data_IF_926753260385
#
_entry.id   IF_926753260385
#
_cell.length_a   1.000
_cell.length_b   1.000
_cell.length_c   1.000
_cell.angle_alpha   90.00
_cell.angle_beta   90.00
_cell.angle_gamma   90.00
#
_symmetry.space_group_name_H-M   'P 1'
#
loop_
_entity.id
_entity.type
_entity.pdbx_description
1 polymer ?
#
# COMPACT_ATOMS: atom_id res chain seq x y z
N UNK A 1 6.87 -12.05 17.98
CA UNK A 1 6.23 -10.67 18.42
C UNK A 1 7.18 -9.55 17.72
N UNK A 2 6.73 -9.41 16.56
CA UNK A 2 7.47 -8.24 15.70
C UNK A 2 7.41 -6.97 16.36
N UNK A 3 8.12 -6.86 17.00
CA UNK A 3 8.20 -5.27 17.39
C UNK A 3 8.75 -3.93 16.74
N UNK A 4 7.46 -3.89 15.94
CA UNK A 4 7.38 -2.77 15.01
C UNK A 4 7.89 -1.00 15.59
N UNK A 5 9.27 -1.45 15.64
CA UNK A 5 10.27 0.13 16.71
C UNK A 5 10.25 0.89 14.96
N UNK A 6 9.76 2.16 15.15
CA UNK A 6 9.82 3.26 14.18
C UNK A 6 11.46 3.84 14.06
N UNK A 7 12.20 3.55 13.61
CA UNK A 7 13.49 4.04 13.95
C UNK A 7 13.33 5.60 13.42
N UNK A 8 13.29 6.85 14.06
CA UNK A 8 14.12 7.81 13.97
C UNK A 8 13.63 8.57 12.40
N UNK A 9 12.72 9.49 12.65
CA UNK A 9 12.30 10.27 11.19
C UNK A 9 13.63 11.24 10.88
N UNK A 10 13.85 10.61 9.47
CA UNK A 10 14.36 11.37 8.38
C UNK A 10 13.58 12.67 8.53
N UNK A 11 13.77 13.89 8.79
CA UNK A 11 13.25 15.31 8.95
C UNK A 11 12.67 15.91 7.62
N UNK A 12 13.20 14.98 6.08
CA UNK A 12 12.91 15.64 5.08
C UNK A 12 11.37 14.85 4.64
N UNK A 13 10.85 14.10 5.11
CA UNK A 13 9.69 13.06 4.85
C UNK A 13 8.44 14.18 5.47
N UNK A 14 9.11 15.48 5.90
CA UNK A 14 7.79 16.55 6.47
C UNK A 14 7.30 17.37 5.40
N UNK A 15 6.15 17.22 4.56
CA UNK A 15 5.52 18.11 4.03
C UNK A 15 5.22 17.99 2.59
N UNK A 16 3.83 18.28 2.38
CA UNK A 16 3.06 17.87 0.94
C UNK A 16 3.65 17.52 -0.33
N UNK A 17 4.44 16.15 -0.54
CA UNK A 17 4.52 15.47 -1.69
C UNK A 17 3.68 15.72 -2.73
N UNK A 18 2.99 16.50 -3.67
CA UNK A 18 1.87 16.85 -4.44
C UNK A 18 2.05 15.59 -5.23
N UNK A 19 3.08 14.74 -5.66
CA UNK A 19 3.03 13.38 -6.34
C UNK A 19 2.35 12.07 -5.68
N UNK A 20 1.83 12.20 -4.66
CA UNK A 20 1.53 11.02 -3.59
C UNK A 20 0.23 10.97 -4.19
N UNK A 21 -1.08 10.07 -4.19
CA UNK A 21 -1.78 9.45 -4.59
C UNK A 21 -2.95 10.31 -3.73
N UNK A 22 -4.00 11.25 -5.06
CA UNK A 22 -5.24 11.60 -4.69
C UNK A 22 -5.54 10.59 -3.98
N UNK A 23 -6.84 10.55 -2.89
CA UNK A 23 -7.85 9.94 -2.21
C UNK A 23 -9.41 10.27 -3.29
N UNK A 24 -10.17 9.07 -3.50
CA UNK A 24 -9.58 7.87 -3.26
C UNK A 24 -8.64 7.03 -4.25
N UNK A 25 -7.77 6.27 -3.45
CA UNK A 25 -6.56 5.34 -4.10
C UNK A 25 -6.34 3.57 -4.09
N UNK A 26 -6.11 3.14 -4.90
CA UNK A 26 -6.21 1.94 -4.76
C UNK A 26 -4.74 1.18 -4.87
N UNK A 27 -3.98 0.34 -3.68
CA UNK A 27 -2.10 0.42 -4.42
C UNK A 27 -2.37 -1.16 -3.90
N UNK A 28 -1.09 -1.95 -4.54
CA UNK A 28 -1.16 -2.68 -3.48
C UNK A 28 0.98 -2.78 -3.89
N UNK A 29 1.44 -2.70 -2.80
CA UNK A 29 2.30 -3.01 -2.42
C UNK A 29 3.13 -4.36 -2.00
N UNK A 30 4.23 -4.63 -3.62
CA UNK A 30 4.97 -6.44 -3.42
C UNK A 30 6.33 -6.15 -2.75
N UNK A 31 6.95 -7.27 -2.56
CA UNK A 31 7.93 -7.10 -2.00
C UNK A 31 8.49 -8.36 -0.95
N UNK A 32 9.48 -9.08 -0.67
CA UNK A 32 9.89 -9.92 0.68
C UNK A 32 9.15 -8.97 1.74
N UNK A 33 9.61 -9.83 2.97
CA UNK A 33 9.36 -9.40 3.88
C UNK A 33 10.63 -8.32 4.32
N UNK A 34 10.60 -7.73 5.11
CA UNK A 34 11.84 -6.27 5.43
C UNK A 34 11.98 -5.77 3.93
N UNK A 35 11.10 -5.59 3.11
CA UNK A 35 11.60 -4.70 1.93
C UNK A 35 11.06 -3.27 2.50
N UNK A 36 10.58 -2.84 3.69
CA UNK A 36 10.08 -2.17 4.01
C UNK A 36 9.01 -1.38 3.50
N UNK A 37 8.23 -2.22 2.80
CA UNK A 37 6.47 -2.25 2.66
C UNK A 37 5.55 -1.63 3.58
N UNK A 38 5.63 -1.86 4.41
CA UNK A 38 4.27 -0.89 5.79
C UNK A 38 5.70 -0.25 6.25
N UNK A 39 6.90 -0.08 6.34
CA UNK A 39 7.45 1.27 7.16
C UNK A 39 7.34 2.57 5.87
N UNK A 40 7.18 2.14 4.55
CA UNK A 40 6.92 2.84 3.19
C UNK A 40 5.45 3.73 3.24
N UNK A 41 4.39 2.77 4.07
CA UNK A 41 3.02 3.50 4.09
C UNK A 41 2.91 3.99 5.20
N UNK A 42 3.69 3.67 6.30
CA UNK A 42 3.33 4.05 7.96
C UNK A 42 3.86 5.51 7.49
N UNK A 43 4.76 5.90 7.09
CA UNK A 43 5.74 6.76 6.85
C UNK A 43 4.87 7.77 6.11
N UNK A 44 3.99 7.48 5.01
CA UNK A 44 2.84 8.11 4.08
C UNK A 44 1.95 8.33 4.61
N UNK A 45 1.43 7.81 5.29
CA UNK A 45 0.09 8.10 6.32
C UNK A 45 0.04 8.30 7.69
N UNK A 46 1.46 8.70 8.51
CA UNK A 46 1.77 8.72 9.42
C UNK A 46 1.70 10.56 9.55
N UNK A 47 2.55 11.23 8.65
CA UNK A 47 3.12 12.52 8.18
C UNK A 47 1.97 13.44 6.91
N UNK A 48 0.68 12.52 7.27
CA UNK A 48 -0.45 13.49 6.67
C UNK A 48 -2.03 13.53 7.40
N UNK A 49 -2.53 14.39 7.51
CA UNK A 49 -4.18 14.16 7.68
C UNK A 49 -5.17 12.79 7.55
N UNK A 50 -4.64 12.21 8.13
CA UNK A 50 -5.58 10.80 7.65
C UNK A 50 -6.48 10.89 8.87
N UNK A 51 -8.47 10.88 8.93
CA UNK A 51 -8.91 10.88 10.23
C UNK A 51 -8.78 9.61 10.94
N UNK A 52 -8.97 8.68 10.01
CA UNK A 52 -9.00 6.81 10.26
C UNK A 52 -8.26 6.32 9.61
N UNK A 53 -7.16 5.42 10.06
CA UNK A 53 -6.46 4.27 9.37
C UNK A 53 -6.72 2.77 9.67
N UNK A 54 -7.44 1.88 8.85
CA UNK A 54 -7.65 0.73 9.35
C UNK A 54 -6.35 -0.45 9.25
N UNK A 55 -6.07 -0.85 9.73
CA UNK A 55 -4.98 -2.06 9.46
C UNK A 55 -5.77 -2.93 10.07
N UNK A 56 -5.55 -3.77 8.79
CA UNK A 56 -6.28 -5.69 8.83
C UNK A 56 -5.31 -6.25 8.80
N UNK A 57 -4.31 -6.83 9.72
CA UNK A 57 -3.60 -7.81 9.14
C UNK A 57 -3.65 -9.25 10.00
N UNK A 58 -2.92 -10.32 9.42
CA UNK A 58 -2.92 -11.44 10.18
C UNK A 58 -2.19 -11.55 11.31
N UNK A 59 -3.10 -11.53 12.27
CA UNK A 59 -2.70 -11.63 13.98
C UNK A 59 -2.37 -13.26 13.74
N UNK A 60 -1.04 -13.45 14.47
CA UNK A 60 -0.83 -15.18 14.72
C UNK A 60 -1.62 -16.10 15.61
N UNK A 61 -1.92 -16.88 14.99
CA UNK A 61 -3.28 -18.10 15.55
C UNK A 61 -2.70 -18.35 16.62
N UNK A 62 -1.83 -17.99 17.52
CA UNK A 62 -1.64 -18.19 18.82
C UNK A 62 -2.68 -16.73 19.90
N UNK A 63 -3.92 -17.54 20.21
CA UNK A 63 -5.62 -17.02 20.58
C UNK A 63 -5.06 -16.54 22.36
N UNK A 64 -3.73 -16.33 22.63
CA UNK A 64 -3.15 -15.55 23.80
C UNK A 64 -2.12 -14.89 23.86
N UNK A 65 -1.73 -14.45 22.48
CA UNK A 65 -0.76 -13.20 22.24
C UNK A 65 -1.26 -12.00 21.59
N UNK A 66 -2.87 -12.27 21.19
CA UNK A 66 -3.23 -10.92 20.59
C UNK A 66 -3.02 -9.72 21.94
N UNK A 67 -3.21 -8.72 21.20
CA UNK A 67 -3.45 -7.32 22.59
C UNK A 67 -4.87 -7.46 22.44
N UNK A 68 -5.01 -7.39 23.54
CA UNK A 68 -6.40 -7.71 24.05
C UNK A 68 -7.07 -5.83 23.91
N UNK A 69 -7.78 -5.24 22.82
CA UNK A 69 -8.05 -4.02 22.46
C UNK A 69 -7.01 -2.71 22.79
N UNK A 70 -5.98 -3.10 22.50
CA UNK A 70 -4.99 -1.80 22.66
C UNK A 70 -5.87 -0.84 21.23
N UNK A 71 -6.37 0.14 21.77
CA UNK A 71 -5.81 1.27 20.67
C UNK A 71 -4.46 1.55 20.70
N UNK A 72 -3.43 1.56 20.17
CA UNK A 72 -1.99 2.63 20.35
C UNK A 72 -2.23 3.43 19.85
N UNK A 73 -2.71 4.23 20.61
CA UNK A 73 -2.16 5.90 20.96
C UNK A 73 -0.81 6.14 21.39
N UNK A 74 0.09 5.93 20.84
CA UNK A 74 1.41 6.60 21.04
C UNK A 74 1.31 8.02 20.77
N UNK A 75 1.08 8.55 22.06
CA UNK A 75 1.55 10.31 22.43
C UNK A 75 3.10 10.67 22.01
N UNK A 76 3.47 10.63 20.75
CA UNK A 76 4.68 11.73 20.12
C UNK A 76 3.90 12.89 20.31
N UNK A 77 4.82 13.25 22.06
CA UNK A 77 4.95 15.02 21.98
C UNK A 77 5.03 15.85 21.06
N UNK A 78 5.88 15.54 20.16
CA UNK A 78 6.42 15.76 19.20
C UNK A 78 5.74 16.22 17.51
N UNK A 79 4.25 15.51 17.45
CA UNK A 79 4.01 15.61 16.73
C UNK A 79 1.64 15.17 16.90
N UNK A 80 1.19 16.30 17.52
CA UNK A 80 0.19 16.53 17.91
C UNK A 80 -1.17 15.85 17.08
N UNK A 81 -0.95 16.03 15.95
CA UNK A 81 -2.02 14.74 14.54
C UNK A 81 -1.73 13.60 14.72
N UNK A 82 -0.94 12.80 15.53
CA UNK A 82 -1.03 11.53 16.04
C UNK A 82 -2.43 11.26 16.37
N UNK A 83 -3.04 12.40 17.51
CA UNK A 83 -4.21 11.96 17.81
C UNK A 83 -5.61 11.26 17.13
N UNK A 84 -5.63 11.54 15.62
CA UNK A 84 -6.68 10.80 15.19
C UNK A 84 -6.72 9.84 14.68
N UNK A 85 -5.42 9.10 14.59
CA UNK A 85 -5.39 7.81 13.78
C UNK A 85 -5.82 6.94 14.54
N UNK A 86 -6.72 5.87 14.63
CA UNK A 86 -7.33 4.67 15.23
C UNK A 86 -6.85 3.73 14.53
N UNK A 87 -5.73 3.34 14.74
CA UNK A 87 -5.23 1.70 14.67
C UNK A 87 -5.90 0.73 15.41
N UNK A 88 -6.61 -0.07 14.87
CA UNK A 88 -7.63 -1.18 15.04
C UNK A 88 -7.18 -3.07 13.99
N UNK A 89 -6.35 -3.63 14.88
CA UNK A 89 -6.20 -4.54 14.29
C UNK A 89 -7.73 -5.25 14.34
N UNK A 90 -7.35 -6.27 13.09
CA UNK A 90 -8.78 -6.80 12.70
C UNK A 90 -8.46 -8.45 12.52
N UNK A 91 -8.80 -9.33 12.58
CA UNK A 91 -8.63 -10.70 12.12
C UNK A 91 -9.79 -10.62 10.64
N UNK A 92 -8.84 -11.35 9.72
CA UNK A 92 -9.60 -11.62 8.61
C UNK A 92 -11.40 -11.79 8.53
N UNK A 93 -11.57 -12.72 9.25
CA UNK A 93 -12.76 -13.25 9.70
C UNK A 93 -13.94 -12.01 9.76
N UNK A 94 -13.27 -10.72 10.67
CA UNK A 94 -13.89 -9.63 10.79
C UNK A 94 -13.73 -8.37 10.42
N UNK A 95 -13.51 -8.69 9.10
CA UNK A 95 -13.28 -7.64 8.06
C UNK A 95 -14.92 -7.44 7.43
N UNK A 96 -15.62 -6.18 7.58
CA UNK A 96 -16.55 -5.65 7.79
C UNK A 96 -16.94 -5.65 6.12
N UNK A 97 -18.55 -5.49 6.02
CA UNK A 97 -19.14 -5.22 5.01
C UNK A 97 -18.93 -3.91 4.42
N UNK A 98 -18.38 -3.83 2.75
CA UNK A 98 -18.14 -2.06 2.70
C UNK A 98 -19.25 -1.51 2.62
N UNK A 99 -21.14 -1.99 2.49
CA UNK A 99 -21.95 -1.38 2.30
C UNK A 99 -22.06 -0.54 4.15
N UNK A 100 -21.39 -1.55 5.49
CA UNK A 100 -21.23 -0.46 6.45
C UNK A 100 -20.75 0.98 6.48
N UNK A 101 -19.81 0.98 5.81
CA UNK A 101 -19.37 2.69 4.99
C UNK A 101 -19.97 3.34 4.59
N UNK A 102 -20.12 4.69 4.92
CA UNK A 102 -20.63 5.87 4.28
C UNK A 102 -19.54 6.79 4.40
N UNK A 103 -20.39 7.22 2.92
CA UNK A 103 -19.42 8.57 2.79
C UNK A 103 -19.44 9.32 3.09
N UNK A 104 -18.82 10.34 4.52
CA UNK A 104 -18.96 11.31 5.18
C UNK A 104 -18.30 12.26 4.97
N UNK A 105 -17.91 12.46 3.87
CA UNK A 105 -16.44 13.60 3.52
C UNK A 105 -15.02 13.26 4.06
N UNK A 106 -15.57 12.31 5.02
CA UNK A 106 -14.47 11.87 5.61
C UNK A 106 -13.30 11.01 4.74
N UNK A 107 -12.13 11.23 4.75
CA UNK A 107 -10.79 10.03 4.10
C UNK A 107 -11.04 9.10 4.77
N UNK A 108 -11.05 8.17 4.48
CA UNK A 108 -11.03 6.77 4.92
C UNK A 108 -9.50 5.73 4.39
N UNK A 109 -8.69 5.33 4.95
CA UNK A 109 -7.52 4.70 4.47
C UNK A 109 -8.13 2.88 5.08
N UNK A 110 -8.04 2.21 4.19
CA UNK A 110 -8.22 0.78 4.81
C UNK A 110 -6.38 0.19 3.91
N UNK A 111 -5.75 -0.63 5.25
CA UNK A 111 -4.57 -1.32 4.83
C UNK A 111 -5.05 -3.04 4.98
N UNK A 112 -4.99 -4.05 4.13
CA UNK A 112 -4.65 -5.74 4.25
C UNK A 112 -3.59 -6.33 3.97
N UNK A 113 -3.09 -6.34 4.99
CA UNK A 113 -1.64 -6.83 5.10
C UNK A 113 -1.31 -8.12 5.42
N UNK A 114 -0.63 -8.89 4.40
CA UNK A 114 -0.40 -10.14 4.59
C UNK A 114 -1.39 -11.41 3.75
N UNK A 115 -2.41 -10.62 3.87
CA UNK A 115 -3.67 -11.86 3.47
C UNK A 115 -3.95 -12.64 2.47
N UNK A 116 -2.62 -12.62 1.10
CA UNK A 116 -2.58 -13.11 -0.07
C UNK A 116 -3.09 -14.83 0.08
N UNK A 117 -2.75 -15.46 1.26
CA UNK A 117 -2.67 -16.84 1.13
C UNK A 117 -3.87 -17.37 2.29
N UNK A 118 -4.94 -16.32 2.39
CA UNK A 118 -6.22 -15.98 2.95
C UNK A 118 -7.21 -17.20 2.13
N UNK A 119 -8.88 -17.76 2.25
CA UNK A 119 -9.10 -18.70 1.79
C UNK A 119 -10.13 -17.46 1.34
N UNK A 120 -10.67 -17.98 -0.59
CA UNK A 120 -11.28 -17.38 -1.02
C UNK A 120 -12.95 -16.36 -0.32
N UNK A 121 -13.13 -17.31 0.93
CA UNK A 121 -13.67 -16.65 1.39
C UNK A 121 -13.47 -15.39 2.26
N UNK A 122 -12.60 -15.17 2.44
CA UNK A 122 -11.54 -13.50 3.04
C UNK A 122 -11.60 -12.83 1.70
N UNK A 123 -11.01 -13.44 1.02
CA UNK A 123 -10.42 -12.53 -0.61
C UNK A 123 -12.36 -11.89 -1.07
N UNK A 124 -13.00 -12.55 -1.01
CA UNK A 124 -13.95 -12.20 -1.40
C UNK A 124 -14.83 -10.99 -0.37
N UNK A 125 -14.37 -10.80 0.28
CA UNK A 125 -14.53 -9.51 1.78
C UNK A 125 -13.90 -8.34 1.59
N UNK A 126 -12.51 -8.45 0.92
CA UNK A 126 -11.65 -7.37 0.24
C UNK A 126 -11.60 -7.01 -0.83
N UNK A 127 -12.26 -7.86 -1.72
CA UNK A 127 -12.59 -7.34 -3.40
C UNK A 127 -13.35 -6.11 -3.14
N UNK A 128 -14.26 -5.83 -2.71
CA UNK A 128 -15.37 -5.04 -3.03
C UNK A 128 -14.34 -3.94 -2.39
N UNK A 129 -13.49 -3.31 -1.37
CA UNK A 129 -13.05 -1.98 -1.55
C UNK A 129 -12.07 -1.35 -2.26
N UNK A 130 -11.87 -2.95 -3.50
CA UNK A 130 -11.29 -2.47 -4.47
C UNK A 130 -11.71 -2.01 -5.81
N UNK A 131 -12.92 -2.29 -5.63
CA UNK A 131 -13.89 -2.58 -6.62
C UNK A 131 -14.63 -1.31 -6.51
N UNK A 132 -15.11 -0.95 -5.18
CA UNK A 132 -16.39 -0.26 -5.11
C UNK A 132 -16.31 1.22 -3.87
N UNK A 133 -14.85 0.76 -3.22
CA UNK A 133 -14.75 1.50 -2.30
C UNK A 133 -14.68 3.43 -2.45
N UNK A 134 -13.94 3.39 -3.84
CA UNK A 134 -13.82 4.77 -3.92
C UNK A 134 -15.44 5.43 -3.69
N UNK A 135 -16.23 4.49 -4.29
CA UNK A 135 -17.73 5.73 -4.19
C UNK A 135 -18.31 6.02 -2.40
N UNK A 136 -17.32 5.39 -1.57
CA UNK A 136 -17.29 5.49 -0.35
C UNK A 136 -16.55 6.57 0.49
N UNK A 137 -15.69 7.10 -0.19
CA UNK A 137 -14.14 7.16 0.12
C UNK A 137 -13.22 6.71 0.48
N UNK A 138 -13.01 5.51 0.31
CA UNK A 138 -12.42 4.72 0.92
C UNK A 138 -11.20 4.39 0.01
N UNK A 139 -10.06 5.10 0.79
CA UNK A 139 -8.47 4.11 -0.31
C UNK A 139 -8.15 2.98 0.43
N UNK A 140 -7.68 2.42 -0.60
CA UNK A 140 -7.15 0.98 -0.52
C UNK A 140 -5.85 0.47 -0.43
N UNK A 141 -5.60 -0.15 0.62
CA UNK A 141 -3.91 -0.70 0.52
C UNK A 141 -3.82 -2.14 0.91
N UNK A 142 -2.93 -2.91 -0.25
CA UNK A 142 -2.88 -4.29 -0.25
C UNK A 142 -1.09 -4.50 -0.17
N UNK A 143 -0.42 -5.16 1.18
CA UNK A 143 0.61 -5.17 1.10
C UNK A 143 0.43 -6.65 0.98
N UNK A 144 1.47 -7.25 -0.01
CA UNK A 144 1.56 -8.92 -0.18
C UNK A 144 3.12 -9.13 -0.30
N UNK A 145 3.37 -10.28 -0.33
CA UNK A 145 5.00 -10.72 -0.56
C UNK A 145 5.11 -10.82 -2.09
N UNK A 146 3.98 -11.37 -2.53
CA UNK A 146 3.73 -11.75 -4.18
C UNK A 146 2.95 -11.05 -5.06
N UNK A 147 3.25 -10.57 -5.81
CA UNK A 147 1.99 -9.52 -7.01
C UNK A 147 0.88 -10.41 -7.47
N UNK A 148 1.68 -11.67 -8.27
CA UNK A 148 0.10 -12.76 -8.62
C UNK A 148 -0.47 -13.73 -7.89
N UNK A 149 0.01 -13.92 -6.40
CA UNK A 149 -0.79 -14.25 -5.20
C UNK A 149 -1.56 -13.85 -5.19
N UNK A 150 -1.94 -11.82 -4.94
CA UNK A 150 -3.44 -11.52 -4.86
C UNK A 150 -4.05 -11.88 -5.78
N UNK A 151 -5.69 -11.37 -5.45
CA UNK A 151 -6.83 -11.98 -6.20
C UNK A 151 -6.62 -11.23 -7.20
N UNK A 152 -7.17 -11.61 -8.40
CA UNK A 152 -6.92 -10.77 -10.02
C UNK A 152 -8.18 -9.86 -9.84
N UNK A 153 -8.88 -10.12 -9.26
CA UNK A 153 -10.34 -8.96 -8.79
C UNK A 153 -9.53 -7.71 -8.21
N UNK A 154 -8.54 -7.92 -6.98
CA UNK A 154 -8.16 -6.92 -6.62
C UNK A 154 -7.26 -5.83 -7.71
N UNK A 155 -5.94 -6.56 -8.28
CA UNK A 155 -5.20 -6.53 -9.18
C UNK A 155 -5.87 -6.01 -10.43
N UNK A 156 -6.67 -6.09 -11.03
CA UNK A 156 -7.65 -5.61 -12.00
C UNK A 156 -8.22 -4.02 -11.48
N UNK A 157 -8.43 -3.59 -10.12
CA UNK A 157 -8.77 -2.62 -10.09
C UNK A 157 -7.85 -1.64 -9.14
N UNK A 158 -6.63 -1.78 -9.20
CA UNK A 158 -5.51 -1.20 -8.60
C UNK A 158 -5.64 0.48 -9.40
N UNK A 159 -5.28 1.35 -8.76
CA UNK A 159 -4.48 2.57 -9.67
C UNK A 159 -3.19 3.13 -9.64
N UNK A 160 -2.18 2.32 -8.60
CA UNK A 160 -0.71 1.85 -8.34
C UNK A 160 -0.53 0.67 -7.93
N UNK A 161 1.10 0.80 -8.25
CA UNK A 161 1.84 -0.76 -7.96
C UNK A 161 2.82 -0.13 -7.41
N UNK A 162 3.33 -0.99 -6.23
CA UNK A 162 4.61 -0.26 -5.47
C UNK A 162 5.61 -1.63 -5.44
N UNK A 163 6.81 -1.78 -6.23
CA UNK A 163 7.42 -3.08 -6.17
C UNK A 163 8.74 -2.55 -5.19
N UNK A 164 8.92 -3.53 -4.64
CA UNK A 164 10.30 -3.52 -3.55
C UNK A 164 10.97 -4.73 -3.20
N UNK A 165 11.86 -4.48 -2.75
CA UNK A 165 12.98 -5.38 -2.70
C UNK A 165 12.48 -6.93 -2.42
N UNK A 166 12.88 -7.49 -3.50
CA UNK A 166 12.33 -9.50 -3.32
C UNK A 166 11.57 -9.69 -4.82
N UNK A 167 10.96 -8.65 -5.15
CA UNK A 167 10.61 -9.08 -6.42
C UNK A 167 11.28 -9.46 -7.84
N UNK A 168 11.05 -10.68 -7.72
CA UNK A 168 11.90 -11.10 -9.46
C UNK A 168 11.63 -10.92 -10.04
N UNK A 169 12.76 -10.70 -11.50
CA UNK A 169 12.68 -10.33 -12.68
C UNK A 169 11.32 -10.26 -13.38
N UNK A 170 10.99 -11.77 -13.48
CA UNK A 170 10.39 -11.95 -13.94
C UNK A 170 8.92 -11.65 -13.20
N UNK A 171 8.22 -11.45 -12.46
CA UNK A 171 7.18 -10.98 -11.84
C UNK A 171 7.31 -9.39 -12.23
N UNK A 172 8.33 -8.88 -12.63
CA UNK A 172 8.23 -7.27 -13.07
C UNK A 172 8.03 -7.40 -14.46
N UNK A 173 8.43 -8.18 -15.23
CA UNK A 173 8.45 -7.98 -16.68
C UNK A 173 6.60 -8.83 -16.88
N UNK A 174 6.05 -9.18 -16.43
CA UNK A 174 4.95 -9.84 -16.33
C UNK A 174 4.23 -8.85 -15.90
N UNK A 175 4.31 -7.79 -14.56
CA UNK A 175 3.55 -6.63 -14.89
C UNK A 175 3.76 -5.36 -15.79
N UNK A 176 4.60 -5.40 -16.20
CA UNK A 176 5.23 -4.01 -17.35
C UNK A 176 4.62 -4.52 -18.93
N UNK A 177 4.83 -5.77 -18.88
CA UNK A 177 4.17 -5.67 -20.41
C UNK A 177 2.95 -5.81 -21.32
N UNK A 178 1.90 -5.57 -19.48
CA UNK A 178 0.84 -5.20 -19.84
C UNK A 178 0.66 -3.36 -20.22
N UNK A 179 1.53 -2.84 -20.26
CA UNK A 179 1.74 -1.40 -19.69
C UNK A 179 2.75 -0.51 -21.04
N UNK A 180 3.49 -1.67 -20.78
CA UNK A 180 5.22 -0.79 -21.60
C UNK A 180 5.26 -1.70 -23.01
N UNK A 181 5.26 -1.08 -24.22
CA UNK A 181 6.07 -1.82 -25.09
C UNK A 181 7.45 -2.12 -25.50
N UNK A 182 8.25 -1.39 -24.71
CA UNK A 182 9.44 -1.43 -24.40
C UNK A 182 9.92 -2.09 -22.72
N UNK A 183 8.99 -3.03 -22.52
CA UNK A 183 9.16 -3.57 -21.45
C UNK A 183 10.12 -4.34 -20.64
N UNK A 184 11.01 -4.77 -21.79
CA UNK A 184 12.61 -5.74 -21.30
C UNK A 184 12.97 -4.56 -20.84
N UNK A 185 13.91 -3.53 -21.37
CA UNK A 185 14.59 -3.18 -20.95
C UNK A 185 14.26 -1.95 -19.50
N UNK A 186 12.73 -1.65 -19.70
CA UNK A 186 12.58 -0.93 -18.04
C UNK A 186 12.07 -2.19 -17.07
N UNK A 187 11.87 -3.32 -17.25
CA UNK A 187 11.98 -4.28 -16.33
C UNK A 187 13.24 -4.70 -15.33
N UNK A 188 14.34 -4.36 -16.54
CA UNK A 188 15.41 -4.42 -15.62
C UNK A 188 16.28 -3.40 -14.84
N UNK A 189 15.92 -2.17 -15.54
CA UNK A 189 16.00 -0.95 -14.87
C UNK A 189 15.16 -0.98 -13.54
N UNK A 190 14.50 -1.78 -13.15
CA UNK A 190 13.27 -1.34 -12.41
C UNK A 190 13.81 -2.87 -11.26
N UNK A 191 14.16 -3.59 -11.50
CA UNK A 191 15.00 -4.92 -10.75
C UNK A 191 16.19 -4.17 -9.85
N UNK A 192 16.93 -3.49 -10.93
CA UNK A 192 17.95 -2.69 -10.49
C UNK A 192 17.45 -1.67 -9.39
N UNK A 193 17.23 -0.68 -9.54
CA UNK A 193 16.68 0.32 -8.63
C UNK A 193 15.60 -0.73 -7.19
N UNK A 194 14.95 -1.26 -6.97
CA UNK A 194 14.29 -2.18 -6.50
C UNK A 194 15.11 -3.09 -5.35
N UNK A 195 16.01 -2.91 -5.49
CA UNK A 195 17.25 -4.17 -4.41
C UNK A 195 17.73 -2.50 -3.25
N UNK A 196 17.21 -1.71 -3.66
CA UNK A 196 17.91 -0.28 -2.65
C UNK A 196 16.66 0.63 -2.25
N UNK A 197 15.58 0.30 -3.33
CA UNK A 197 14.64 1.60 -3.13
C UNK A 197 13.54 0.74 -3.70
N UNK A 198 12.18 1.90 -3.59
CA UNK A 198 11.14 1.09 -4.44
C UNK A 198 10.38 1.66 -5.42
N UNK A 199 9.89 1.50 -6.04
CA UNK A 199 9.16 1.89 -7.44
C UNK A 199 8.14 1.94 -7.78
N UNK A 200 6.99 3.05 -7.94
CA UNK A 200 5.80 3.23 -7.97
C UNK A 200 5.51 3.32 -9.45
N UNK A 201 4.77 2.44 -9.97
CA UNK A 201 3.60 2.55 -11.18
C UNK A 201 2.59 3.11 -11.03
N UNK A 202 1.82 4.07 -11.99
CA UNK A 202 0.41 4.82 -11.74
C UNK A 202 -0.08 4.19 -12.80
N UNK A 203 -0.82 3.11 -12.85
CA UNK A 203 -1.82 2.48 -13.90
C UNK A 203 -2.49 3.24 -14.44
N UNK A 204 -2.76 4.55 -13.97
CA UNK A 204 -3.65 5.52 -14.46
C UNK A 204 -3.52 6.72 -15.93
N UNK A 205 -1.74 6.11 -15.81
CA UNK A 205 -1.20 7.46 -16.78
C UNK A 205 -1.18 6.35 -17.97
N UNK A 206 -0.80 7.23 -18.78
CA UNK A 206 -0.32 6.25 -20.33
C UNK A 206 1.42 5.86 -20.16
N UNK A 207 2.06 4.96 -21.08
CA UNK A 207 3.04 4.90 -20.93
C UNK A 207 4.08 5.63 -20.96
N UNK A 208 3.92 6.88 -22.15
CA UNK A 208 4.75 8.14 -22.66
C UNK A 208 4.63 8.92 -21.22
N UNK A 209 3.86 9.00 -20.87
CA UNK A 209 3.88 10.04 -18.87
C UNK A 209 5.01 9.72 -18.53
N UNK A 210 6.31 10.45 -18.03
CA UNK A 210 7.21 10.34 -17.19
C UNK A 210 6.92 9.90 -15.74
N UNK A 211 5.67 10.04 -15.48
CA UNK A 211 4.93 9.93 -13.99
C UNK A 211 4.35 8.50 -14.21
N UNK A 212 4.39 7.64 -15.37
CA UNK A 212 3.91 6.24 -15.22
C UNK A 212 4.29 6.00 -14.10
N UNK A 213 5.82 5.87 -14.47
CA UNK A 213 6.88 4.83 -13.79
C UNK A 213 7.91 5.72 -12.77
N UNK A 214 7.81 5.56 -11.85
CA UNK A 214 8.74 6.42 -10.67
C UNK A 214 9.57 5.79 -9.87
N UNK A 215 10.60 6.39 -9.48
CA UNK A 215 11.68 6.33 -8.45
C UNK A 215 10.93 6.76 -7.37
N UNK A 216 10.30 5.73 -6.43
CA UNK A 216 9.65 6.84 -5.03
C UNK A 216 8.43 7.09 -5.78
N UNK A 217 7.95 8.27 -4.86
CA UNK A 217 6.98 9.08 -5.35
C UNK A 217 7.04 10.01 -6.58
N UNK A 218 8.51 10.80 -6.70
CA UNK A 218 8.04 12.03 -6.82
C UNK A 218 9.14 12.09 -8.26
N UNK A 219 9.93 10.93 -8.48
CA UNK A 219 10.99 11.07 -9.97
C UNK A 219 10.55 10.43 -10.60
N UNK A 220 10.71 10.70 -11.80
CA UNK A 220 10.54 9.85 -13.39
C UNK A 220 11.73 8.67 -13.33
N UNK A 221 11.15 7.21 -13.96
CA UNK A 221 12.30 6.48 -13.59
C UNK A 221 12.64 6.46 -15.03
N UNK A 222 12.30 6.55 -15.97
CA UNK A 222 12.18 7.24 -17.73
C UNK A 222 12.90 8.38 -17.21
N UNK A 223 14.08 8.99 -18.18
CA UNK A 223 14.47 10.20 -18.60
C UNK A 223 13.32 10.73 -20.12
N UNK A 224 12.40 11.71 -19.92
CA UNK A 224 12.30 12.26 -21.05
C UNK A 224 13.42 12.54 -21.93
N UNK A 225 13.48 12.50 -23.26
CA UNK A 225 14.17 12.43 -24.40
C UNK A 225 14.10 14.16 -24.82
N UNK A 226 14.73 15.04 -24.10
CA UNK A 226 14.73 16.67 -24.75
C UNK A 226 15.74 16.70 -25.08
#
# INVERSE_FOLDING_TARGET
MEHYSFRNLDKSISSKNSYVPKQPFRILASGTSESGKTEMFGHQFLGSKYIKVYSYMIGNKDKDKVPKNENYRERDKNYPWYENIQFKLIGPEKIPDISKFKNTGQKTVIVFDDLAGEPLSIQQKIIPFFRSGRHKGISSIYIAQRYFETHPNIRANLTYISLHRGCILETIKRILKDMYDNYEPISKKVYEVIKKHYVIIDIRRSADDPLSIRFRWDKPLLKTDT
#
